data_IF_767252859598
#
_entry.id   IF_767252859598
#
_cell.length_a   1.000
_cell.length_b   1.000
_cell.length_c   1.000
_cell.angle_alpha   90.00
_cell.angle_beta   90.00
_cell.angle_gamma   90.00
#
_symmetry.space_group_name_H-M   'P 1'
#
loop_
_entity.id
_entity.type
_entity.pdbx_description
1 polymer ?
#
# COMPACT_ATOMS: atom_id res chain seq x y z
N UNK A 1 -94.30 -9.91 56.49
CA UNK A 1 -93.13 -9.23 56.39
C UNK A 1 -91.88 -10.18 55.98
N UNK A 2 -91.39 -9.99 54.85
CA UNK A 2 -90.84 -10.63 54.42
C UNK A 2 -88.87 -10.12 54.37
N UNK A 3 -88.34 -11.25 55.14
CA UNK A 3 -86.57 -10.33 55.07
C UNK A 3 -86.16 -10.68 53.71
N UNK A 4 -85.29 -9.95 52.95
CA UNK A 4 -84.39 -9.90 51.70
C UNK A 4 -83.21 -10.43 51.74
N UNK A 5 -82.67 -11.41 51.27
CA UNK A 5 -81.52 -11.50 51.51
C UNK A 5 -80.84 -11.49 50.51
N UNK A 6 -79.38 -10.15 50.35
CA UNK A 6 -78.73 -9.74 49.33
C UNK A 6 -77.69 -11.01 49.48
N UNK A 7 -77.37 -11.67 48.43
CA UNK A 7 -76.40 -12.52 48.36
C UNK A 7 -75.49 -11.55 47.74
N UNK A 8 -74.08 -11.10 48.10
CA UNK A 8 -72.44 -10.85 47.85
C UNK A 8 -71.61 -11.47 46.65
N UNK A 9 -71.91 -11.32 45.74
CA UNK A 9 -71.14 -12.07 44.30
C UNK A 9 -69.42 -11.19 44.59
N UNK A 10 -68.36 -11.82 44.89
CA UNK A 10 -67.08 -11.59 45.32
C UNK A 10 -66.39 -11.92 43.94
N UNK A 11 -66.44 -10.81 43.55
CA UNK A 11 -65.64 -11.29 41.33
C UNK A 11 -63.45 -11.45 42.22
N UNK A 12 -63.62 -12.36 41.89
CA UNK A 12 -61.94 -12.31 41.97
C UNK A 12 -61.67 -12.21 41.10
N UNK A 13 -60.64 -11.16 40.78
CA UNK A 13 -59.96 -10.51 39.51
C UNK A 13 -58.54 -11.49 39.49
N UNK A 14 -58.39 -12.30 38.38
CA UNK A 14 -56.77 -13.30 38.33
C UNK A 14 -55.83 -11.54 37.31
N UNK A 15 -55.32 -11.39 37.88
CA UNK A 15 -54.09 -10.57 37.27
C UNK A 15 -52.97 -11.70 36.42
N UNK A 16 -53.09 -11.62 35.38
CA UNK A 16 -52.13 -12.77 34.54
C UNK A 16 -50.87 -11.79 34.66
N UNK A 17 -49.53 -11.95 35.41
CA UNK A 17 -48.14 -11.21 35.28
C UNK A 17 -47.95 -12.06 33.80
N UNK A 18 -47.45 -11.12 32.52
CA UNK A 18 -46.90 -11.44 31.85
C UNK A 18 -45.39 -11.25 31.96
N UNK A 19 -44.53 -11.95 33.00
CA UNK A 19 -43.41 -11.91 32.73
C UNK A 19 -42.99 -12.08 31.21
N UNK A 20 -42.06 -10.65 30.70
CA UNK A 20 -41.51 -10.80 29.34
C UNK A 20 -40.43 -11.52 29.79
N UNK A 21 -39.92 -12.58 29.22
CA UNK A 21 -38.76 -12.73 29.17
C UNK A 21 -37.18 -11.91 28.29
N UNK A 22 -36.81 -11.21 28.73
CA UNK A 22 -35.80 -10.55 28.23
C UNK A 22 -34.70 -11.64 28.22
N UNK A 23 -34.32 -12.20 26.80
CA UNK A 23 -33.32 -12.86 26.09
C UNK A 23 -32.30 -12.11 26.38
N UNK A 24 -30.97 -12.18 26.95
CA UNK A 24 -29.64 -11.69 26.79
C UNK A 24 -29.71 -11.50 25.46
N UNK A 25 -29.45 -10.12 25.23
CA UNK A 25 -28.44 -9.55 23.60
C UNK A 25 -27.72 -10.28 23.96
N UNK A 26 -27.15 -11.31 23.04
CA UNK A 26 -25.85 -11.65 23.26
C UNK A 26 -25.36 -10.80 22.07
N UNK A 27 -24.35 -10.05 23.07
CA UNK A 27 -23.46 -9.25 22.10
C UNK A 27 -22.95 -10.00 21.17
N UNK A 28 -23.23 -9.92 19.74
CA UNK A 28 -22.28 -10.69 18.38
C UNK A 28 -21.13 -9.58 18.56
N UNK A 29 -19.73 -10.23 18.92
CA UNK A 29 -18.44 -9.88 18.72
C UNK A 29 -18.71 -9.21 16.84
N UNK A 30 -18.27 -8.39 16.76
CA UNK A 30 -18.26 -7.73 15.08
C UNK A 30 -16.95 -8.41 14.55
N UNK A 31 -17.32 -9.53 13.20
CA UNK A 31 -16.33 -9.91 12.52
C UNK A 31 -15.14 -8.90 12.84
N UNK A 32 -13.41 -9.40 12.83
CA UNK A 32 -12.07 -8.70 12.56
C UNK A 32 -11.68 -8.96 11.10
N UNK A 33 -11.35 -8.09 10.40
CA UNK A 33 -11.05 -8.16 9.36
C UNK A 33 -9.55 -7.79 9.53
N UNK A 34 -8.40 -8.62 9.14
CA UNK A 34 -7.19 -8.44 9.30
C UNK A 34 -6.49 -8.46 8.37
N UNK A 35 -5.79 -7.08 7.73
CA UNK A 35 -5.24 -6.87 6.61
C UNK A 35 -3.45 -6.27 7.27
N UNK A 36 -2.67 -7.30 6.32
CA UNK A 36 -1.06 -7.14 6.74
C UNK A 36 -0.82 -6.03 5.51
N UNK A 37 0.31 -5.58 5.96
CA UNK A 37 0.15 -4.22 5.35
C UNK A 37 1.47 -3.81 5.76
N UNK A 38 1.97 -2.40 4.59
CA UNK A 38 3.70 -1.91 5.06
C UNK A 38 3.45 -0.77 6.25
N UNK A 39 4.71 -0.52 6.95
CA UNK A 39 4.15 0.42 7.96
C UNK A 39 4.11 1.55 7.67
N UNK A 40 4.29 2.45 6.78
CA UNK A 40 3.46 4.01 6.51
C UNK A 40 2.16 3.78 6.20
N UNK A 41 1.68 2.59 5.37
CA UNK A 41 0.12 2.43 5.44
C UNK A 41 -0.39 2.62 6.83
N UNK A 42 -0.03 1.79 7.42
CA UNK A 42 -0.75 1.30 9.36
C UNK A 42 -0.50 2.55 9.95
N UNK A 43 0.83 3.41 9.72
CA UNK A 43 0.71 4.64 10.72
C UNK A 43 0.00 5.25 10.65
N UNK A 44 -0.29 6.14 11.91
CA UNK A 44 -1.18 7.33 12.57
C UNK A 44 -1.20 7.95 11.27
N UNK A 45 -0.09 8.31 10.43
CA UNK A 45 -0.66 9.88 9.46
C UNK A 45 -0.66 9.06 8.32
N UNK A 46 -0.73 7.37 7.83
CA UNK A 46 -0.59 6.89 6.42
C UNK A 46 -2.74 6.59 6.68
N UNK A 47 -2.78 6.02 5.53
CA UNK A 47 -3.91 6.09 4.76
C UNK A 47 -5.01 5.24 5.79
N UNK A 48 -4.08 4.01 6.67
CA UNK A 48 -5.25 3.31 7.23
C UNK A 48 -5.76 3.58 7.90
N UNK A 49 -5.54 4.55 9.42
CA UNK A 49 -6.97 5.19 9.74
C UNK A 49 -8.00 5.53 9.46
N UNK A 50 -8.27 6.53 8.38
CA UNK A 50 -9.09 6.72 7.93
C UNK A 50 -9.37 6.37 6.89
N UNK A 51 -9.27 4.72 6.52
CA UNK A 51 -9.72 3.95 5.47
C UNK A 51 -10.44 3.37 6.65
N UNK A 52 -9.87 2.59 7.22
CA UNK A 52 -10.42 2.15 8.69
C UNK A 52 -11.95 2.79 9.27
N UNK A 53 -11.63 4.03 9.15
CA UNK A 53 -12.99 4.75 9.99
C UNK A 53 -14.32 4.38 9.21
N UNK A 54 -13.60 4.92 7.69
CA UNK A 54 -14.46 5.14 6.37
C UNK A 54 -15.30 3.79 6.10
N UNK A 55 -14.61 2.27 6.46
CA UNK A 55 -15.36 1.53 5.65
C UNK A 55 -15.54 0.47 6.94
N UNK A 56 -15.37 1.00 8.39
CA UNK A 56 -16.42 0.42 9.89
C UNK A 56 -17.30 1.02 9.66
N UNK A 57 -17.60 2.24 9.39
CA UNK A 57 -18.97 3.09 9.38
C UNK A 57 -19.94 2.07 8.29
N UNK A 58 -19.36 1.60 7.25
CA UNK A 58 -20.26 0.90 6.51
C UNK A 58 -20.57 -0.54 6.70
N UNK A 59 -19.59 -1.29 7.30
CA UNK A 59 -19.63 -2.91 7.87
C UNK A 59 -20.43 -2.74 9.53
N UNK A 60 -20.62 -3.50 10.01
CA UNK A 60 -20.61 -4.12 11.12
C UNK A 60 -19.36 -5.40 11.75
N UNK A 61 -18.51 -4.49 11.23
CA UNK A 61 -17.19 -5.34 11.67
C UNK A 61 -15.84 -4.39 12.23
N UNK A 62 -14.79 -5.18 12.69
CA UNK A 62 -13.35 -3.87 13.24
C UNK A 62 -12.48 -4.35 11.67
N UNK A 63 -11.80 -3.65 11.16
CA UNK A 63 -10.91 -3.51 10.37
C UNK A 63 -9.83 -3.44 11.22
N UNK A 64 -8.61 -4.34 11.07
CA UNK A 64 -6.93 -3.98 12.00
C UNK A 64 -5.64 -4.43 10.82
N UNK A 65 -5.17 -3.73 10.64
CA UNK A 65 -4.13 -3.33 9.78
C UNK A 65 -2.73 -3.81 11.20
N UNK A 66 -2.29 -5.14 10.13
CA UNK A 66 -1.40 -5.20 11.02
C UNK A 66 0.01 -4.88 9.66
N UNK A 67 0.93 -4.20 10.36
CA UNK A 67 2.19 -3.76 9.62
C UNK A 67 3.52 -4.99 9.97
N UNK A 68 3.83 -4.48 8.56
CA UNK A 68 5.24 -5.39 8.44
C UNK A 68 6.05 -3.53 7.69
N UNK A 69 7.96 -4.02 7.74
CA UNK A 69 8.76 -3.32 7.56
C UNK A 69 8.11 -2.82 6.36
N UNK A 70 7.83 -3.36 4.90
CA UNK A 70 7.18 -3.17 3.75
C UNK A 70 6.65 -4.46 3.36
N UNK A 71 5.87 -4.21 2.39
CA UNK A 71 4.88 -4.92 1.63
C UNK A 71 5.48 -6.24 1.46
N UNK A 72 6.71 -6.74 0.76
CA UNK A 72 7.36 -7.79 0.58
C UNK A 72 7.35 -8.67 2.02
N UNK A 73 7.73 -8.05 2.66
CA UNK A 73 8.10 -8.29 4.69
C UNK A 73 6.52 -8.95 4.82
N UNK A 74 5.50 -8.28 4.32
CA UNK A 74 4.12 -8.68 4.92
C UNK A 74 3.77 -9.94 4.31
N UNK A 75 4.26 -10.14 2.73
CA UNK A 75 4.28 -11.36 2.54
C UNK A 75 4.69 -12.74 2.91
N UNK A 76 5.83 -12.46 2.98
CA UNK A 76 7.00 -13.60 3.80
C UNK A 76 6.30 -13.67 4.50
N UNK A 77 5.59 -12.92 5.61
CA UNK A 77 4.80 -12.95 6.92
C UNK A 77 4.36 -14.68 6.28
N UNK A 78 3.27 -13.90 6.21
CA UNK A 78 2.00 -14.60 6.05
C UNK A 78 2.58 -16.36 5.15
N UNK A 79 3.29 -16.11 3.99
CA UNK A 79 4.38 -17.32 4.04
C UNK A 79 4.43 -18.20 5.02
N UNK A 80 5.38 -17.59 5.90
CA UNK A 80 5.94 -18.60 7.18
C UNK A 80 4.94 -19.16 8.10
N UNK A 81 4.09 -17.99 8.44
CA UNK A 81 3.00 -18.46 9.19
C UNK A 81 2.10 -19.55 8.72
N UNK A 82 1.60 -19.67 7.16
CA UNK A 82 1.16 -20.34 6.52
C UNK A 82 -0.08 -20.66 6.83
N UNK A 83 -1.01 -21.98 7.31
CA UNK A 83 -2.08 -21.95 7.73
C UNK A 83 -2.47 -21.39 9.19
N UNK A 84 -1.77 -21.29 9.53
CA UNK A 84 -2.07 -20.34 11.04
C UNK A 84 -1.86 -19.08 10.62
N UNK A 85 -1.83 -18.29 9.37
CA UNK A 85 -1.95 -16.78 9.25
C UNK A 85 -3.26 -16.16 9.83
N UNK A 86 -3.20 -14.92 10.39
CA UNK A 86 -4.35 -14.35 10.88
C UNK A 86 -4.73 -13.43 10.14
N UNK A 87 -3.74 -13.12 8.46
CA UNK A 87 -4.21 -12.30 7.46
C UNK A 87 -5.66 -13.00 6.79
N UNK A 88 -6.62 -11.47 6.23
CA UNK A 88 -7.47 -11.83 5.52
C UNK A 88 -7.03 -11.41 4.04
N UNK A 89 -5.94 -10.19 4.21
CA UNK A 89 -5.73 -9.54 2.84
C UNK A 89 -4.30 -9.81 3.16
N UNK A 90 -3.48 -9.22 1.88
CA UNK A 90 -1.73 -8.60 1.88
C UNK A 90 -2.14 -7.78 1.09
N UNK A 91 -2.15 -6.34 1.31
CA UNK A 91 -2.40 -4.87 0.64
C UNK A 91 -0.57 -4.15 1.25
N UNK A 92 -0.54 -4.03 -0.85
CA UNK A 92 0.87 -2.91 -0.82
C UNK A 92 1.63 -3.94 -1.47
N UNK A 93 1.61 -4.96 -2.16
CA UNK A 93 2.10 -5.46 -3.22
C UNK A 93 1.67 -4.91 -4.26
N UNK A 94 2.45 -5.36 -5.16
CA UNK A 94 2.83 -4.04 -6.55
C UNK A 94 2.83 -4.90 -7.92
N UNK A 95 2.37 -4.33 -9.21
CA UNK A 95 2.97 -5.09 -10.61
C UNK A 95 4.14 -5.88 -10.52
N UNK A 96 5.13 -5.69 -9.90
CA UNK A 96 6.61 -6.89 -9.83
C UNK A 96 6.12 -7.54 -9.25
N UNK A 97 5.20 -7.80 -7.82
CA UNK A 97 5.49 -8.93 -7.09
C UNK A 97 4.00 -9.92 -7.29
N UNK A 98 2.81 -9.49 -8.09
CA UNK A 98 2.12 -10.16 -8.37
C UNK A 98 2.71 -11.78 -8.83
N UNK A 99 3.48 -11.93 -9.40
CA UNK A 99 3.89 -13.21 -10.07
C UNK A 99 4.28 -14.20 -8.66
N UNK A 100 5.35 -13.69 -8.31
CA UNK A 100 5.76 -14.35 -7.15
C UNK A 100 4.50 -14.72 -6.14
N UNK A 101 3.84 -13.84 -5.74
CA UNK A 101 2.17 -13.78 -4.78
C UNK A 101 1.74 -14.92 -5.37
N UNK A 102 1.50 -14.89 -6.65
CA UNK A 102 0.49 -15.82 -7.54
C UNK A 102 1.12 -17.31 -7.19
N UNK A 103 2.56 -17.21 -7.37
CA UNK A 103 3.52 -18.64 -7.22
C UNK A 103 3.51 -18.65 -5.82
N UNK A 104 3.01 -18.43 -4.62
CA UNK A 104 2.43 -18.77 -3.34
C UNK A 104 1.92 -19.90 -2.87
N UNK A 105 0.65 -19.66 -4.00
CA UNK A 105 -0.74 -20.03 -4.17
C UNK A 105 -2.02 -19.66 -2.56
N UNK A 106 -1.10 -18.37 -2.04
CA UNK A 106 -1.86 -18.05 -0.99
C UNK A 106 -3.10 -17.33 -1.30
N UNK A 107 -3.31 -16.76 -2.36
CA UNK A 107 -4.31 -16.29 -2.75
C UNK A 107 -5.70 -17.11 -3.24
N UNK A 108 -6.46 -16.05 -3.46
CA UNK A 108 -8.33 -16.43 -3.74
C UNK A 108 -8.28 -15.41 -4.65
N UNK A 109 -9.77 -15.69 -6.05
CA UNK A 109 -10.38 -14.33 -6.99
C UNK A 109 -10.58 -13.42 -5.85
N UNK A 110 -11.10 -12.04 -6.46
CA UNK A 110 -11.35 -11.26 -5.90
C UNK A 110 -13.40 -11.23 -6.12
N UNK A 111 -13.56 -11.91 -7.31
CA UNK A 111 -15.06 -12.25 -7.45
C UNK A 111 -15.64 -10.40 -7.94
N UNK A 112 -15.29 -9.46 -8.10
CA UNK A 112 -15.35 -8.20 -8.13
C UNK A 112 -15.58 -7.99 -9.42
N UNK A 113 -16.92 -7.05 -9.36
CA UNK A 113 -17.18 -6.12 -11.00
C UNK A 113 -16.57 -4.89 -10.61
N UNK A 114 -15.26 -5.13 -11.44
CA UNK A 114 -14.25 -3.62 -11.08
C UNK A 114 -14.35 -2.68 -12.10
N UNK A 115 -14.43 -1.32 -11.65
CA UNK A 115 -14.51 -0.60 -12.35
C UNK A 115 -13.40 -0.37 -13.48
N UNK A 116 -13.41 0.59 -14.58
CA UNK A 116 -12.24 1.09 -14.84
C UNK A 116 -11.59 2.16 -14.26
N UNK A 117 -10.56 1.51 -14.45
CA UNK A 117 -9.40 2.61 -13.18
C UNK A 117 -8.70 3.39 -14.35
N UNK A 118 -8.21 4.10 -13.78
CA UNK A 118 -7.34 5.70 -14.13
C UNK A 118 -5.95 5.35 -14.06
N UNK A 119 -5.27 3.91 -14.37
CA UNK A 119 -4.26 3.55 -14.47
C UNK A 119 -3.22 3.75 -15.42
N UNK A 120 -1.71 3.62 -16.05
CA UNK A 120 -1.30 3.36 -17.36
C UNK A 120 -1.24 2.03 -17.88
N UNK A 121 -2.14 1.21 -17.67
CA UNK A 121 -2.40 -0.16 -18.07
C UNK A 121 -3.72 -0.46 -18.17
N UNK A 122 -4.23 -1.47 -18.85
CA UNK A 122 -5.07 -1.96 -18.51
C UNK A 122 -5.00 -3.32 -17.56
N UNK A 123 -6.37 -3.09 -16.39
CA UNK A 123 -6.35 -4.15 -15.50
C UNK A 123 -7.60 -5.16 -15.61
N UNK A 124 -6.73 -6.43 -15.49
CA UNK A 124 -7.34 -7.60 -15.99
C UNK A 124 -7.20 -8.70 -15.15
N UNK A 125 -6.48 -8.52 -13.91
CA UNK A 125 -6.22 -9.44 -12.91
C UNK A 125 -7.59 -10.10 -12.32
N UNK A 126 -7.71 -11.28 -11.86
CA UNK A 126 -8.61 -11.46 -11.17
C UNK A 126 -8.61 -12.05 -9.68
N UNK A 127 -7.45 -11.50 -9.17
CA UNK A 127 -6.85 -11.61 -7.76
C UNK A 127 -6.36 -10.76 -7.07
N UNK A 128 -5.94 -9.93 -7.48
CA UNK A 128 -5.46 -8.87 -6.92
C UNK A 128 -5.74 -7.07 -7.77
N UNK A 129 -6.30 -6.45 -6.67
CA UNK A 129 -7.30 -5.79 -7.11
C UNK A 129 -6.35 -4.11 -6.83
N UNK A 130 -6.31 -3.32 -7.83
CA UNK A 130 -4.99 -1.93 -7.68
C UNK A 130 -5.54 -1.07 -6.90
N UNK A 131 -4.97 -0.16 -5.97
CA UNK A 131 -5.72 0.86 -5.37
C UNK A 131 -4.86 2.24 -5.01
N UNK A 132 -3.39 2.06 -5.43
CA UNK A 132 -3.00 3.32 -6.05
C UNK A 132 -1.67 3.54 -7.08
N UNK A 133 -1.30 4.16 -7.25
CA UNK A 133 0.28 3.51 -8.55
C UNK A 133 0.79 5.16 -8.25
N UNK A 134 2.23 5.17 -9.11
CA UNK A 134 3.20 5.95 -8.69
C UNK A 134 4.01 5.59 -10.02
N UNK A 135 4.91 6.31 -9.63
CA UNK A 135 6.74 5.82 -10.43
C UNK A 135 7.94 6.46 -9.39
N UNK A 136 8.77 5.26 -9.33
CA UNK A 136 9.91 5.77 -8.67
C UNK A 136 11.35 6.85 -9.06
N UNK A 137 11.45 7.58 -8.55
CA UNK A 137 12.54 8.51 -8.87
C UNK A 137 13.39 8.76 -7.16
N UNK A 138 14.81 9.27 -7.50
CA UNK A 138 15.47 9.67 -6.39
C UNK A 138 15.04 11.27 -5.91
N UNK A 139 14.31 11.37 -4.56
CA UNK A 139 13.94 12.48 -4.19
C UNK A 139 15.26 13.65 -3.63
N UNK A 140 15.26 14.41 -3.40
CA UNK A 140 16.56 15.24 -3.06
C UNK A 140 16.15 16.45 -2.82
N UNK A 141 17.00 17.74 -1.39
CA UNK A 141 17.01 18.63 -1.30
C UNK A 141 17.82 19.95 -2.20
N UNK A 142 16.52 20.86 -2.67
CA UNK A 142 16.58 21.97 -4.05
C UNK A 142 18.36 23.00 -3.18
N UNK A 143 17.92 22.79 -1.65
CA UNK A 143 19.24 23.70 -0.91
C UNK A 143 20.71 22.92 -1.24
N UNK A 144 20.76 21.77 -1.15
CA UNK A 144 22.02 21.10 -1.23
C UNK A 144 22.40 20.51 -2.81
N UNK A 145 21.55 20.24 -3.64
CA UNK A 145 21.70 20.06 -4.64
C UNK A 145 20.73 20.95 -5.73
N UNK A 146 22.17 21.82 -6.19
CA UNK A 146 21.27 22.98 -7.52
C UNK A 146 21.09 21.96 -8.93
N UNK A 147 21.55 21.34 -9.15
CA UNK A 147 21.08 20.73 -10.55
C UNK A 147 21.37 18.86 -10.25
N UNK A 148 19.71 18.49 -10.26
CA UNK A 148 19.84 16.94 -9.58
C UNK A 148 20.22 16.03 -10.90
N UNK A 149 20.97 14.95 -10.67
CA UNK A 149 21.48 13.94 -11.99
C UNK A 149 19.96 13.88 -12.75
N UNK A 150 20.24 13.87 -14.30
CA UNK A 150 19.09 13.17 -14.91
C UNK A 150 19.18 12.08 -15.86
N UNK A 151 19.87 11.01 -15.26
CA UNK A 151 20.23 9.77 -15.75
C UNK A 151 21.11 9.63 -14.93
N UNK A 152 21.07 7.57 -14.95
CA UNK A 152 21.56 6.63 -13.91
C UNK A 152 23.22 6.87 -14.41
N UNK A 153 23.33 7.44 -15.39
CA UNK A 153 24.85 7.94 -16.09
C UNK A 153 25.76 8.96 -15.04
N UNK A 154 24.84 10.25 -15.08
CA UNK A 154 24.99 11.12 -14.49
C UNK A 154 25.07 10.85 -12.76
N UNK A 155 24.23 10.46 -12.19
CA UNK A 155 24.21 9.74 -11.07
C UNK A 155 25.51 8.80 -10.69
N UNK A 156 26.11 8.57 -11.50
CA UNK A 156 27.04 7.33 -10.90
C UNK A 156 28.86 8.27 -11.40
N UNK A 157 28.44 9.40 -12.10
CA UNK A 157 29.56 10.42 -12.22
C UNK A 157 29.86 11.10 -11.64
N UNK A 158 28.67 11.92 -10.54
CA UNK A 158 28.78 12.61 -9.27
C UNK A 158 30.17 11.96 -8.02
N UNK A 159 30.62 13.15 -7.58
CA UNK A 159 32.10 12.55 -6.76
C UNK A 159 31.57 11.49 -5.72
N UNK A 160 32.38 10.60 -5.12
CA UNK A 160 32.13 9.12 -4.40
C UNK A 160 31.64 9.67 -2.55
N UNK A 161 31.55 10.88 -2.28
CA UNK A 161 31.12 11.31 -1.10
C UNK A 161 29.73 11.67 -1.65
N UNK A 162 29.49 11.73 -2.81
CA UNK A 162 27.66 11.89 -2.89
C UNK A 162 27.43 10.74 -2.54
N UNK A 163 25.87 10.95 -1.83
CA UNK A 163 25.28 9.20 -0.87
C UNK A 163 23.39 9.38 -1.64
N UNK A 164 23.23 8.42 -1.59
CA UNK A 164 22.16 7.66 -1.87
C UNK A 164 21.76 6.96 -0.89
N UNK A 165 20.48 6.06 -0.54
CA UNK A 165 20.16 5.64 0.23
C UNK A 165 18.95 4.47 -0.75
N UNK A 166 18.65 3.69 -0.63
CA UNK A 166 17.91 2.37 -1.14
C UNK A 166 17.04 1.83 -0.05
N UNK A 167 15.96 0.91 -0.94
CA UNK A 167 15.56 -0.27 -0.11
C UNK A 167 16.20 -1.95 -0.65
N UNK A 168 16.17 -2.32 0.29
CA UNK A 168 16.32 -3.81 -0.37
C UNK A 168 15.39 -4.67 -1.00
N UNK A 169 15.59 -5.05 -2.67
CA UNK A 169 14.68 -6.13 -3.37
C UNK A 169 14.10 -7.19 -2.54
N UNK A 170 14.50 -7.69 -1.51
CA UNK A 170 14.16 -8.70 -1.14
C UNK A 170 12.96 -8.20 0.02
N UNK A 171 12.77 -7.08 0.54
CA UNK A 171 12.13 -6.89 1.67
C UNK A 171 11.06 -5.61 1.35
N UNK A 172 11.16 -4.82 0.53
CA UNK A 172 10.81 -3.68 -0.07
C UNK A 172 10.10 -3.46 -1.50
N UNK A 173 9.18 -2.95 -2.10
CA UNK A 173 8.87 -3.13 -3.14
C UNK A 173 9.50 -1.55 -3.75
N UNK A 174 10.01 -0.75 -3.65
CA UNK A 174 10.92 0.34 -3.93
C UNK A 174 11.99 -0.23 -4.51
N UNK A 175 12.58 -0.89 -3.49
CA UNK A 175 13.74 -1.59 -4.09
C UNK A 175 14.29 -2.59 -4.74
N UNK A 176 13.08 -3.35 -5.16
CA UNK A 176 12.46 -4.40 -6.10
C UNK A 176 12.24 -3.13 -7.35
N UNK A 177 11.60 -2.42 -7.35
CA UNK A 177 11.57 -1.24 -8.27
C UNK A 177 12.23 -0.41 -8.79
N UNK A 178 13.87 -0.80 -8.24
CA UNK A 178 14.94 0.46 -8.61
C UNK A 178 15.80 -0.84 -9.08
N UNK A 179 15.76 -2.33 -9.43
CA UNK A 179 15.80 -3.34 -10.02
C UNK A 179 15.48 -3.33 -11.58
N UNK A 180 13.86 -3.33 -11.26
CA UNK A 180 13.54 -3.87 -13.00
C UNK A 180 13.32 -2.14 -13.30
N UNK A 181 13.72 -0.46 -12.66
CA UNK A 181 13.95 0.67 -13.15
C UNK A 181 15.38 0.52 -13.98
N UNK A 182 16.42 -0.04 -13.68
CA UNK A 182 17.83 -0.22 -13.93
C UNK A 182 17.77 -1.46 -15.51
N UNK A 183 16.85 -2.71 -15.23
CA UNK A 183 16.82 -3.37 -15.69
C UNK A 183 16.20 -2.97 -17.11
N UNK A 184 14.71 -2.31 -16.97
CA UNK A 184 13.78 -1.91 -18.41
C UNK A 184 14.84 -0.82 -19.06
N UNK A 185 15.55 0.08 -18.73
CA UNK A 185 16.88 0.87 -19.20
C UNK A 185 18.02 0.26 -19.67
N UNK A 186 18.68 -0.54 -19.45
CA UNK A 186 19.87 -1.18 -19.62
C UNK A 186 20.01 -2.32 -20.06
N UNK A 187 18.78 -3.27 -19.36
CA UNK A 187 18.75 -5.12 -20.06
C UNK A 187 20.54 -5.90 -19.25
N UNK A 188 21.30 -6.27 -20.19
CA UNK A 188 22.41 -6.88 -20.09
C UNK A 188 23.27 -6.17 -19.21
N UNK A 189 23.34 -4.46 -19.77
CA UNK A 189 24.30 -3.45 -19.42
C UNK A 189 24.39 -3.28 -17.72
N UNK A 190 23.05 -3.59 -17.09
CA UNK A 190 22.13 -3.44 -15.63
C UNK A 190 23.56 -3.45 -14.71
N UNK A 191 24.29 -4.45 -15.07
CA UNK A 191 25.66 -4.42 -13.80
C UNK A 191 26.80 -3.47 -14.03
N UNK A 192 26.77 -2.66 -14.94
CA UNK A 192 27.76 -1.64 -14.97
C UNK A 192 27.23 -0.71 -14.40
N UNK A 193 26.01 -0.66 -14.61
CA UNK A 193 25.23 0.62 -12.99
C UNK A 193 25.34 0.53 -12.25
N UNK A 194 25.26 -0.82 -11.75
CA UNK A 194 25.28 -1.43 -9.87
C UNK A 194 26.77 -1.21 -9.67
N UNK A 195 27.73 -1.53 -10.29
CA UNK A 195 28.90 -1.08 -10.16
C UNK A 195 29.04 0.12 -10.12
N UNK A 196 28.44 0.87 -10.74
CA UNK A 196 29.05 2.55 -10.64
C UNK A 196 28.19 3.35 -9.39
N UNK A 197 26.59 2.52 -9.59
CA UNK A 197 26.30 2.97 -8.03
C UNK A 197 26.58 2.37 -6.78
N UNK A 198 27.27 1.71 -6.50
CA UNK A 198 27.79 1.05 -5.32
C UNK A 198 28.18 1.34 -4.36
N UNK A 199 30.07 2.68 -5.16
CA UNK A 199 30.18 3.84 -4.06
C UNK A 199 29.28 4.62 -3.52
N UNK A 200 28.40 5.16 -4.10
CA UNK A 200 27.43 6.12 -3.59
C UNK A 200 26.25 5.73 -2.71
N UNK A 201 26.10 4.01 -2.66
CA UNK A 201 25.09 3.79 -1.79
C UNK A 201 25.25 4.04 -0.15
N UNK A 202 25.18 4.71 0.31
CA UNK A 202 25.20 4.77 1.33
C UNK A 202 24.70 3.83 2.34
N UNK A 203 23.55 3.18 2.68
CA UNK A 203 23.24 1.80 3.04
C UNK A 203 21.95 1.26 2.01
N UNK A 204 21.59 0.18 2.44
CA UNK A 204 20.46 -0.44 1.96
C UNK A 204 19.94 -0.64 3.18
N UNK A 205 18.14 0.03 3.56
CA UNK A 205 17.44 -0.43 4.40
C UNK A 205 16.26 -1.68 4.42
N UNK A 206 15.58 -1.83 5.38
CA UNK A 206 14.88 -2.96 5.19
C UNK A 206 13.29 -2.40 4.32
N UNK A 207 12.87 -1.39 4.74
CA UNK A 207 11.74 -0.63 4.82
C UNK A 207 12.49 0.54 3.99
N UNK A 208 10.98 1.11 3.10
CA UNK A 208 10.70 2.60 2.63
C UNK A 208 11.15 3.66 3.49
N UNK A 209 10.24 3.66 5.06
CA UNK A 209 10.04 5.16 6.15
C UNK A 209 11.89 5.10 6.41
N UNK A 210 12.40 3.82 6.82
CA UNK A 210 13.81 3.66 7.56
C UNK A 210 14.72 5.12 6.50
N UNK A 211 14.35 4.67 4.83
CA UNK A 211 15.31 5.09 4.31
C UNK A 211 15.32 6.32 3.95
N UNK A 212 13.82 6.84 3.94
CA UNK A 212 13.36 8.32 4.04
C UNK A 212 13.80 9.14 4.98
N UNK A 213 13.61 8.67 6.60
CA UNK A 213 13.72 9.18 7.76
C UNK A 213 15.87 9.71 7.43
N UNK A 214 16.48 8.92 7.17
CA UNK A 214 17.99 9.36 6.61
C UNK A 214 18.26 10.72 5.68
N UNK A 215 17.89 10.40 4.79
CA UNK A 215 17.38 11.24 3.87
C UNK A 215 16.97 12.49 4.52
N UNK A 216 16.27 12.65 5.58
CA UNK A 216 15.62 14.01 5.94
C UNK A 216 16.65 14.57 6.91
N UNK A 217 16.77 13.67 7.72
CA UNK A 217 17.99 13.92 8.98
C UNK A 217 19.47 14.02 8.07
N UNK A 218 19.37 14.22 6.59
CA UNK A 218 20.98 14.81 5.91
C UNK A 218 22.11 13.45 6.24
N UNK A 219 21.71 12.78 6.27
CA UNK A 219 22.72 11.34 6.12
C UNK A 219 23.07 10.82 4.70
N UNK A 220 21.96 11.49 3.77
CA UNK A 220 22.08 11.48 2.49
C UNK A 220 21.55 12.02 1.61
N UNK A 221 22.25 12.58 0.21
CA UNK A 221 22.46 13.33 -0.52
C UNK A 221 20.49 13.03 -1.37
N UNK A 222 20.63 11.86 -1.75
CA UNK A 222 19.36 11.39 -2.01
C UNK A 222 18.64 10.15 -1.71
N UNK A 223 16.94 9.93 -1.82
CA UNK A 223 16.69 8.78 -1.48
C UNK A 223 15.71 8.44 -2.35
N UNK A 224 16.15 6.85 -2.95
CA UNK A 224 15.20 6.33 -3.60
C UNK A 224 13.41 6.05 -3.15
N UNK A 225 13.10 6.84 -3.98
CA UNK A 225 11.10 7.13 -3.35
C UNK A 225 10.59 7.33 -5.06
N UNK A 226 9.46 8.13 -4.43
CA UNK A 226 8.45 8.29 -5.48
C UNK A 226 8.35 9.70 -6.61
N UNK A 227 7.77 10.20 -7.99
CA UNK A 227 8.04 11.21 -8.34
C UNK A 227 6.77 12.01 -7.23
N UNK A 228 6.13 11.70 -6.81
CA UNK A 228 4.71 12.20 -5.76
C UNK A 228 5.27 12.23 -4.69
N UNK A 229 6.23 11.99 -3.89
CA UNK A 229 6.90 12.22 -2.86
C UNK A 229 7.02 13.61 -2.40
N UNK A 230 7.26 14.18 -3.29
CA UNK A 230 7.53 15.81 -2.78
C UNK A 230 6.00 16.26 -3.07
N UNK A 231 5.09 15.59 -2.84
CA UNK A 231 3.32 16.52 -2.65
C UNK A 231 3.29 16.34 -1.26
N UNK A 232 4.08 15.68 -0.25
CA UNK A 232 3.85 15.76 0.83
C UNK A 232 4.69 16.89 1.81
N UNK A 233 5.84 17.13 1.40
CA UNK A 233 6.16 18.05 1.76
C UNK A 233 5.99 19.52 0.73
N UNK A 234 5.02 19.71 -0.08
CA UNK A 234 4.63 21.18 -0.86
C UNK A 234 3.23 21.33 -0.03
N UNK A 235 2.24 19.99 0.17
CA UNK A 235 0.69 20.31 0.78
C UNK A 235 0.64 20.15 2.00
N UNK A 236 1.71 18.72 2.45
CA UNK A 236 0.88 18.78 4.12
C UNK A 236 1.96 20.20 5.05
N UNK A 237 3.33 20.31 4.92
CA UNK A 237 4.00 20.73 5.34
C UNK A 237 4.49 22.38 4.56
N UNK A 238 3.83 23.01 3.35
CA UNK A 238 4.04 23.96 2.87
C UNK A 238 5.70 24.27 2.57
N UNK A 239 6.52 23.05 2.09
CA UNK A 239 8.03 22.95 1.93
C UNK A 239 8.00 22.85 0.40
N UNK A 240 8.85 23.39 -0.74
CA UNK A 240 8.53 23.35 -1.92
C UNK A 240 10.15 22.55 -2.53
N UNK A 241 11.30 23.02 -1.02
CA UNK A 241 13.02 22.50 -1.48
C UNK A 241 12.76 20.71 -1.79
N UNK A 242 11.71 20.14 -1.46
CA UNK A 242 12.09 18.77 -2.23
C UNK A 242 11.64 18.75 -2.89
N UNK A 243 12.21 17.78 -3.90
CA UNK A 243 12.23 17.67 -5.43
C UNK A 243 12.34 15.95 -5.70
N UNK A 244 11.48 15.32 -6.61
CA UNK A 244 12.14 14.32 -7.59
C UNK A 244 13.20 14.89 -8.61
N UNK A 245 14.22 14.14 -8.79
CA UNK A 245 14.87 14.17 -10.14
C UNK A 245 14.37 13.64 -11.32
N UNK A 246 14.04 14.45 -12.06
CA UNK A 246 13.43 13.52 -13.37
C UNK A 246 14.69 12.83 -14.71
N UNK A 247 14.33 11.73 -14.57
CA UNK A 247 15.08 11.18 -15.22
C UNK A 247 14.61 10.97 -17.01
N UNK A 248 15.56 11.90 -18.24
CA UNK A 248 15.29 11.78 -19.15
C UNK A 248 14.52 10.47 -20.43
N UNK A 249 15.54 9.39 -19.83
CA UNK A 249 15.25 8.20 -20.22
C UNK A 249 13.60 7.50 -19.76
N UNK A 250 13.14 8.22 -18.31
CA UNK A 250 12.17 7.64 -18.17
C UNK A 250 11.68 7.46 -16.60
N UNK A 251 10.55 6.77 -16.20
CA UNK A 251 10.73 6.08 -14.90
C UNK A 251 10.14 5.33 -14.41
N UNK A 252 10.28 3.97 -13.64
CA UNK A 252 9.79 2.85 -13.77
C UNK A 252 8.43 2.99 -12.81
N UNK A 253 6.98 2.35 -13.57
CA UNK A 253 6.00 2.32 -12.75
C UNK A 253 5.67 1.06 -11.98
N UNK A 254 4.75 1.76 -10.90
CA UNK A 254 4.68 1.02 -9.40
C UNK A 254 2.89 0.97 -9.45
N UNK A 255 2.36 0.07 -9.29
CA UNK A 255 0.62 0.00 -9.34
C UNK A 255 1.01 -1.14 -8.23
N UNK A 256 0.06 -0.28 -7.00
CA UNK A 256 0.11 -1.39 -6.08
C UNK A 256 -1.16 -1.81 -5.91
N UNK A 257 -1.08 -3.21 -5.14
CA UNK A 257 -2.50 -4.38 -4.93
C UNK A 257 -2.74 -4.79 -3.70
N UNK A 258 -4.21 -5.02 -3.88
CA UNK A 258 -4.27 -5.91 -2.51
C UNK A 258 -4.77 -7.47 -2.77
N UNK A 259 -4.95 -8.37 -2.07
CA UNK A 259 -4.70 -9.45 -2.64
C UNK A 259 -5.81 -10.62 -1.53
N UNK A 260 -7.04 -11.18 -1.57
CA UNK A 260 -7.75 -12.08 -0.26
C UNK A 260 -6.72 -13.31 -0.12
N UNK A 261 -6.11 -13.97 1.02
CA UNK A 261 -5.72 -14.72 1.32
C UNK A 261 -7.24 -16.14 1.13
N UNK A 262 -7.01 -17.23 0.16
CA UNK A 262 -7.85 -18.28 -0.06
C UNK A 262 -8.03 -18.86 1.55
N UNK A 263 -7.22 -18.68 2.59
CA UNK A 263 -7.11 -19.56 4.01
C UNK A 263 -8.38 -18.18 5.06
N UNK A 264 -8.66 -17.02 4.14
CA UNK A 264 -9.49 -15.99 4.94
C UNK A 264 -10.86 -16.48 5.50
N UNK A 265 -11.24 -17.02 6.82
CA UNK A 265 -12.33 -17.14 6.90
C UNK A 265 -13.43 -15.96 6.46
N UNK A 266 -13.07 -14.83 6.43
CA UNK A 266 -13.99 -13.58 6.33
C UNK A 266 -13.69 -13.09 4.33
N UNK A 267 -13.91 -14.24 3.71
CA UNK A 267 -13.97 -13.89 2.67
C UNK A 267 -15.26 -12.79 1.88
N UNK A 268 -16.51 -12.67 2.33
CA UNK A 268 -17.07 -12.19 2.11
C UNK A 268 -17.18 -10.05 2.46
N UNK A 269 -16.68 -10.23 3.82
CA UNK A 269 -15.70 -9.17 4.39
C UNK A 269 -14.57 -8.59 3.34
N UNK A 270 -13.93 -9.50 3.10
CA UNK A 270 -12.56 -9.17 2.55
C UNK A 270 -12.86 -8.12 1.14
N UNK A 271 -13.78 -9.00 0.24
CA UNK A 271 -14.45 -8.56 -0.94
C UNK A 271 -14.93 -7.00 -0.76
N UNK A 272 -15.78 -7.33 0.27
CA UNK A 272 -15.92 -5.08 0.54
C UNK A 272 -15.49 -4.62 0.96
N UNK A 273 -14.20 -4.82 1.92
CA UNK A 273 -12.94 -4.02 1.74
C UNK A 273 -12.48 -3.62 0.63
N UNK A 274 -12.23 -4.89 -0.42
CA UNK A 274 -11.45 -4.14 -1.35
C UNK A 274 -12.67 -3.31 -2.34
N UNK A 275 -13.85 -3.71 -2.41
CA UNK A 275 -14.95 -2.72 -3.22
C UNK A 275 -14.63 -1.88 -3.12
N UNK A 276 -14.80 -1.39 -1.41
CA UNK A 276 -14.40 -0.09 -0.93
C UNK A 276 -13.64 0.62 -1.49
N UNK A 277 -12.03 0.44 -0.82
CA UNK A 277 -11.42 0.64 -1.55
C UNK A 277 -11.00 0.75 -2.86
N UNK A 278 -11.72 0.55 -4.05
CA UNK A 278 -11.93 1.22 -4.89
C UNK A 278 -13.33 2.12 -5.42
N UNK A 279 -13.15 2.59 -4.81
CA UNK A 279 -14.62 3.80 -4.11
C UNK A 279 -13.90 4.83 -4.30
N UNK A 280 -14.49 6.22 -4.60
CA UNK A 280 -14.40 7.54 -5.10
C UNK A 280 -13.67 7.64 -2.72
N UNK A 281 -14.68 7.24 -2.27
CA UNK A 281 -14.55 7.35 -0.71
C UNK A 281 -13.50 6.77 -0.09
N UNK A 282 -13.13 5.38 -0.97
CA UNK A 282 -11.96 4.83 -0.49
C UNK A 282 -10.53 5.21 -1.36
N UNK A 283 -11.07 5.72 -2.27
CA UNK A 283 -9.61 6.53 -3.13
C UNK A 283 -9.43 7.80 -1.85
N UNK A 284 -9.96 8.92 -1.60
CA UNK A 284 -9.70 10.12 -0.94
C UNK A 284 -8.75 10.22 -0.01
N UNK A 285 -8.40 9.02 0.85
CA UNK A 285 -7.48 9.11 1.67
C UNK A 285 -6.38 9.19 0.63
N UNK A 286 -5.46 8.66 -0.45
CA UNK A 286 -4.79 7.73 -0.58
C UNK A 286 -3.77 8.97 -0.95
N UNK A 287 -4.49 9.98 -1.57
CA UNK A 287 -3.30 11.33 -2.09
C UNK A 287 -2.39 11.73 -1.73
N UNK A 288 -3.34 12.02 -0.23
CA UNK A 288 -2.75 13.26 1.03
C UNK A 288 -2.47 12.16 2.27
N UNK A 289 -2.28 11.03 2.29
CA UNK A 289 -1.82 10.35 3.23
C UNK A 289 -0.71 8.83 2.30
N UNK A 290 -0.97 8.74 1.41
CA UNK A 290 -0.17 7.59 0.78
C UNK A 290 0.75 8.35 -0.17
N UNK A 291 -0.11 9.64 -0.54
CA UNK A 291 0.85 10.12 -1.36
C UNK A 291 1.38 10.02 -3.07
N UNK A 292 0.58 9.01 -3.34
CA UNK A 292 0.20 8.11 -4.58
C UNK A 292 -0.66 8.38 -5.46
N UNK A 293 -0.92 8.65 -6.11
CA UNK A 293 -1.79 8.40 -7.52
C UNK A 293 -3.27 7.74 -7.58
N UNK A 294 -4.66 8.11 -6.80
CA UNK A 294 -4.97 7.54 -6.72
C UNK A 294 -5.87 6.78 -7.77
N UNK A 295 -6.80 5.25 -7.97
CA UNK A 295 -7.06 4.32 -9.37
C UNK A 295 -8.07 4.98 -10.01
N UNK A 296 -9.17 5.80 -9.26
CA UNK A 296 -9.94 6.51 -9.19
C UNK A 296 -10.08 7.51 -8.74
N UNK A 297 -11.12 9.15 -9.55
CA UNK A 297 -11.21 10.10 -8.92
C UNK A 297 -11.61 10.23 -8.02
N UNK A 298 -10.99 10.18 -6.33
CA UNK A 298 -11.05 10.62 -5.10
C UNK A 298 -12.65 11.49 -5.14
N UNK A 299 -12.96 11.36 -4.01
CA UNK A 299 -14.16 12.24 -3.51
C UNK A 299 -13.60 13.06 -2.69
N UNK A 300 -13.88 14.72 -3.61
CA UNK A 300 -12.87 15.87 -3.47
C UNK A 300 -12.02 16.63 -4.29
N UNK A 301 -11.74 15.37 -5.57
CA UNK A 301 -10.85 15.26 -6.18
C UNK A 301 -9.50 15.17 -5.96
N UNK A 302 -8.05 15.17 -7.02
CA UNK A 302 -6.34 15.52 -6.37
C UNK A 302 -6.38 16.61 -6.21
N UNK A 303 -5.79 16.55 -5.34
CA UNK A 303 -4.93 17.86 -4.59
C UNK A 303 -4.54 18.91 -5.67
N UNK A 304 -4.81 20.27 -6.12
CA UNK A 304 -3.90 20.64 -7.06
C UNK A 304 -2.33 20.77 -6.77
N UNK A 305 -2.08 20.79 -5.82
CA UNK A 305 -0.31 20.51 -5.42
C UNK A 305 0.23 19.44 -6.40
N UNK A 306 -0.37 18.20 -6.52
CA UNK A 306 0.09 17.16 -7.48
C UNK A 306 0.68 17.47 -8.71
N UNK A 307 0.05 18.85 -10.00
CA UNK A 307 0.23 19.36 -11.15
C UNK A 307 1.56 19.91 -11.20
N UNK A 308 2.28 20.50 -9.53
CA UNK A 308 3.76 20.34 -9.48
C UNK A 308 4.57 19.56 -9.86
N UNK A 309 3.82 18.15 -9.38
CA UNK A 309 5.26 16.91 -9.68
C UNK A 309 5.76 16.98 -11.00
N UNK A 310 6.63 16.23 -11.00
CA UNK A 310 7.60 15.91 -12.39
C UNK A 310 6.86 15.26 -13.24
N UNK A 311 6.21 15.15 -14.59
CA UNK A 311 6.01 14.54 -15.46
C UNK A 311 6.99 13.01 -15.54
N UNK A 312 6.81 11.83 -15.38
CA UNK A 312 7.40 10.75 -15.43
C UNK A 312 7.81 10.28 -16.56
N UNK A 313 7.12 10.99 -17.75
CA UNK A 313 7.21 10.26 -19.52
C UNK A 313 8.70 9.85 -19.57
N UNK A 314 9.05 9.44 -20.34
CA UNK A 314 8.48 8.04 -20.50
C UNK A 314 7.91 6.87 -19.19
N UNK A 315 6.94 6.45 -19.20
CA UNK A 315 6.87 5.55 -17.70
C UNK A 315 7.05 4.15 -18.64
N UNK A 316 8.01 3.49 -17.72
CA UNK A 316 8.12 2.03 -17.98
C UNK A 316 7.47 0.92 -17.14
N UNK A 317 7.40 -0.04 -17.85
CA UNK A 317 7.17 -0.99 -17.44
C UNK A 317 7.81 -2.57 -17.90
N UNK A 318 8.10 -3.29 -17.19
CA UNK A 318 8.65 -4.59 -17.58
C UNK A 318 7.52 -5.44 -18.16
N UNK A 319 7.51 -6.91 -18.80
CA UNK A 319 6.72 -7.47 -19.00
C UNK A 319 6.95 -8.53 -17.37
N UNK A 320 5.35 -8.67 -17.02
CA UNK A 320 4.83 -9.43 -15.83
C UNK A 320 6.08 -11.12 -15.73
N UNK A 321 5.32 -11.70 -17.14
CA UNK A 321 6.19 -13.23 -16.95
C UNK A 321 7.61 -12.58 -17.08
N UNK A 322 8.29 -11.58 -17.89
CA UNK A 322 9.46 -11.68 -17.51
C UNK A 322 10.51 -11.07 -16.33
N UNK A 323 9.35 -10.16 -15.23
CA UNK A 323 10.01 -9.96 -14.22
C UNK A 323 9.54 -11.11 -13.42
N UNK A 324 8.95 -11.94 -13.60
CA UNK A 324 8.51 -13.01 -12.88
C UNK A 324 9.81 -14.10 -12.86
N UNK A 325 10.06 -14.46 -14.25
CA UNK A 325 11.05 -15.20 -14.59
C UNK A 325 12.53 -14.96 -13.79
N UNK A 326 13.01 -13.61 -13.68
CA UNK A 326 14.17 -12.86 -13.73
C UNK A 326 14.48 -12.36 -12.48
N UNK A 327 13.65 -11.59 -11.79
CA UNK A 327 13.91 -11.23 -10.41
C UNK A 327 14.78 -11.45 -9.60
N UNK A 328 15.06 -13.26 -9.18
CA UNK A 328 15.46 -13.81 -8.64
C UNK A 328 17.12 -13.32 -8.67
N UNK A 329 17.43 -13.68 -10.23
CA UNK A 329 18.65 -13.80 -10.56
C UNK A 329 19.26 -11.63 -10.88
N UNK A 330 18.51 -10.82 -11.15
CA UNK A 330 18.36 -9.77 -11.27
C UNK A 330 18.62 -9.35 -9.66
N UNK A 331 18.12 -9.41 -8.19
CA UNK A 331 18.77 -9.03 -7.15
C UNK A 331 20.05 -9.99 -7.01
N UNK A 332 20.15 -11.10 -7.33
CA UNK A 332 21.75 -11.64 -7.08
C UNK A 332 22.79 -10.36 -7.74
N UNK A 333 22.28 -10.63 -8.98
CA UNK A 333 23.43 -9.35 -10.03
C UNK A 333 23.83 -8.36 -9.23
N UNK A 334 22.45 -7.58 -8.50
CA UNK A 334 22.90 -6.04 -8.50
C UNK A 334 23.92 -6.61 -6.81
N UNK A 335 23.26 -7.35 -5.99
CA UNK A 335 23.91 -7.50 -4.52
C UNK A 335 25.34 -8.04 -4.81
N UNK A 336 25.62 -8.66 -6.17
CA UNK A 336 27.14 -9.15 -6.40
C UNK A 336 27.93 -7.28 -6.48
N UNK A 337 27.29 -7.00 -6.65
CA UNK A 337 28.89 -5.26 -6.43
C UNK A 337 27.92 -4.37 -5.23
N UNK A 338 27.02 -4.27 -4.50
CA UNK A 338 26.94 -3.32 -3.02
C UNK A 338 27.39 -4.49 -1.92
N UNK A 339 28.67 -5.53 -2.39
CA UNK A 339 29.27 -5.70 -0.82
C UNK A 339 30.19 -4.70 -0.46
#
# INVERSE_FOLDING_TARGET
MRKLMIASVRTSLCAVVLGALALPAIAQDNPTLTVYTYDAFAADWGPGPLLKEGFEAQCACTLDFVSADDSISALRRAQLEGDATEADIILGLDTATIGEGMATALFTEHQLDLPDFDIPLEWTDEVFVPFDYGYFAFVYDTQSIATPPASFEELIALPQDFKIVIQDPRSSTPGLGLILWIKALYGDEAIEIWEGLAPHVLTVTTGWSESYDLFLSGEADMVLSYTTSPAYHLIAEGEDRYRAAKFDAGHYTQIEVAGILASSPNQELARAFLAYLVTPEGQAPLPETNWMYPVLEPTGGLNPGFAEMIDPQPALLLDADEVTANTRAWIEEAFSTLR
#
